data_IF_311048169037
#
_entry.id   IF_311048169037
#
_cell.length_a   1.000
_cell.length_b   1.000
_cell.length_c   1.000
_cell.angle_alpha   90.00
_cell.angle_beta   90.00
_cell.angle_gamma   90.00
#
_symmetry.space_group_name_H-M   'P 1'
#
loop_
_entity.id
_entity.type
_entity.pdbx_description
1 polymer ?
#
# COMPACT_ATOMS: atom_id res chain seq x y z
N UNK A 1 -46.61 56.63 -65.66
CA UNK A 1 -46.76 58.00 -64.48
C UNK A 1 -47.11 57.52 -63.19
N UNK A 2 -45.90 57.51 -62.34
CA UNK A 2 -45.92 57.80 -60.81
C UNK A 2 -44.79 58.09 -60.03
N UNK A 3 -44.16 58.91 -59.31
CA UNK A 3 -43.79 59.48 -58.10
C UNK A 3 -42.87 59.07 -57.69
N UNK A 4 -41.24 59.20 -57.72
CA UNK A 4 -41.16 60.50 -57.39
C UNK A 4 -40.95 61.10 -55.76
N UNK A 5 -39.45 60.88 -55.53
CA UNK A 5 -39.19 61.97 -54.69
C UNK A 5 -39.10 61.92 -52.85
N UNK A 6 -37.96 61.58 -52.82
CA UNK A 6 -36.93 61.90 -51.61
C UNK A 6 -37.31 62.57 -50.84
N UNK A 7 -36.21 62.70 -49.40
CA UNK A 7 -36.23 63.56 -48.28
C UNK A 7 -36.24 63.18 -46.86
N UNK A 8 -36.19 63.15 -45.92
CA UNK A 8 -34.87 63.69 -45.40
C UNK A 8 -34.78 63.25 -44.14
N UNK A 9 -33.11 62.61 -44.08
CA UNK A 9 -32.69 62.28 -42.59
C UNK A 9 -32.21 64.07 -41.91
N UNK A 10 -32.74 64.36 -40.41
CA UNK A 10 -32.08 64.78 -39.31
C UNK A 10 -32.39 65.07 -37.99
N UNK A 11 -31.08 64.18 -37.62
CA UNK A 11 -30.92 64.17 -36.34
C UNK A 11 -31.56 65.06 -35.33
N UNK A 12 -31.97 64.52 -33.75
CA UNK A 12 -32.19 65.42 -33.21
C UNK A 12 -31.59 64.28 -31.36
N UNK A 13 -30.54 64.48 -31.11
CA UNK A 13 -30.56 63.52 -29.77
C UNK A 13 -30.62 64.09 -28.53
N UNK A 14 -31.41 63.16 -28.31
CA UNK A 14 -31.82 62.98 -26.74
C UNK A 14 -31.03 62.00 -25.71
N UNK A 15 -30.09 62.68 -25.57
CA UNK A 15 -29.39 61.81 -23.80
C UNK A 15 -30.22 61.34 -23.56
N UNK A 16 -30.48 60.30 -22.75
CA UNK A 16 -31.54 59.60 -21.82
C UNK A 16 -30.41 59.22 -20.94
N UNK A 17 -30.64 59.67 -19.60
CA UNK A 17 -29.57 59.66 -18.36
C UNK A 17 -29.22 58.33 -18.46
N UNK A 18 -28.08 57.94 -18.14
CA UNK A 18 -27.59 55.91 -18.27
C UNK A 18 -28.35 55.73 -16.63
N UNK A 19 -29.17 54.74 -16.49
CA UNK A 19 -29.32 54.36 -15.50
C UNK A 19 -27.98 53.61 -14.50
N UNK A 20 -27.77 54.41 -13.62
CA UNK A 20 -26.16 53.74 -12.92
C UNK A 20 -26.72 52.79 -12.02
N UNK A 21 -26.51 51.91 -13.05
CA UNK A 21 -26.51 50.19 -12.17
C UNK A 21 -24.93 50.44 -10.97
N UNK A 22 -25.64 50.69 -9.96
CA UNK A 22 -24.53 50.69 -8.70
C UNK A 22 -24.82 49.10 -8.48
N UNK A 23 -23.56 48.74 -8.31
CA UNK A 23 -23.52 46.95 -8.30
C UNK A 23 -24.22 46.33 -7.30
N UNK A 24 -25.11 45.52 -7.13
CA UNK A 24 -25.51 45.06 -5.97
C UNK A 24 -24.69 44.78 -4.60
N UNK A 25 -24.89 45.81 -3.84
CA UNK A 25 -24.20 45.45 -2.57
C UNK A 25 -23.43 43.99 -1.85
N UNK A 26 -22.33 43.65 -2.63
CA UNK A 26 -21.97 42.90 -1.54
C UNK A 26 -21.86 42.63 -0.16
N UNK A 27 -22.43 42.00 0.24
CA UNK A 27 -22.31 41.87 1.93
C UNK A 27 -21.50 41.22 2.20
N UNK A 28 -20.20 41.78 2.56
CA UNK A 28 -18.80 40.97 3.59
C UNK A 28 -19.55 40.56 4.67
N UNK A 29 -19.79 39.42 4.65
CA UNK A 29 -19.73 38.48 5.38
C UNK A 29 -18.44 38.40 6.88
N UNK A 30 -18.39 38.78 7.42
CA UNK A 30 -17.33 38.82 8.81
C UNK A 30 -17.35 37.54 9.32
N UNK A 31 -16.76 36.15 8.22
CA UNK A 31 -16.28 35.27 9.12
C UNK A 31 -15.58 35.49 10.22
N UNK A 32 -15.54 35.04 11.42
CA UNK A 32 -14.95 34.82 12.40
C UNK A 32 -13.75 33.55 12.24
N UNK A 33 -12.60 33.99 11.55
CA UNK A 33 -11.74 32.85 11.01
C UNK A 33 -10.99 32.37 11.85
N UNK A 34 -10.85 32.59 13.38
CA UNK A 34 -10.27 32.19 14.40
C UNK A 34 -11.61 30.78 14.94
N UNK A 35 -12.86 30.78 14.54
CA UNK A 35 -13.54 29.91 15.13
C UNK A 35 -13.35 29.04 14.49
N UNK A 36 -13.44 29.06 12.99
CA UNK A 36 -13.65 28.09 12.13
C UNK A 36 -12.15 27.12 12.29
N UNK A 37 -11.28 28.20 12.54
CA UNK A 37 -9.84 27.63 12.46
C UNK A 37 -9.24 26.71 14.03
N UNK A 38 -10.05 27.25 14.68
CA UNK A 38 -10.24 26.14 15.89
C UNK A 38 -10.83 25.09 15.95
N UNK A 39 -11.99 24.77 15.01
CA UNK A 39 -12.90 23.77 14.90
C UNK A 39 -12.20 22.56 14.12
N UNK A 40 -11.62 23.18 13.14
CA UNK A 40 -10.67 22.62 11.70
C UNK A 40 -9.31 21.32 13.09
N UNK A 41 -8.81 22.47 13.77
CA UNK A 41 -7.68 22.35 14.00
C UNK A 41 -7.99 21.10 15.30
N UNK A 42 -9.07 21.49 15.96
CA UNK A 42 -9.84 20.19 16.89
C UNK A 42 -10.20 19.12 16.23
N UNK A 43 -10.80 18.78 15.23
CA UNK A 43 -11.35 17.89 14.35
C UNK A 43 -9.92 17.11 13.69
N UNK A 44 -9.06 17.74 13.27
CA UNK A 44 -7.63 17.30 13.07
C UNK A 44 -7.21 16.33 14.37
N UNK A 45 -7.12 17.02 15.54
CA UNK A 45 -6.71 16.60 17.10
C UNK A 45 -7.64 15.04 16.91
N UNK A 46 -8.71 15.14 16.82
CA UNK A 46 -9.53 13.59 17.22
C UNK A 46 -9.16 12.98 16.17
N UNK A 47 -8.95 13.23 15.08
CA UNK A 47 -8.72 12.57 13.92
C UNK A 47 -7.41 11.59 13.80
N UNK A 48 -6.56 12.21 14.61
CA UNK A 48 -5.06 11.84 14.56
C UNK A 48 -5.24 11.11 16.06
N UNK A 49 -5.72 11.47 16.88
CA UNK A 49 -5.89 10.52 17.94
C UNK A 49 -6.75 9.06 17.44
N UNK A 50 -7.53 8.79 16.92
CA UNK A 50 -8.63 8.25 16.81
C UNK A 50 -7.68 6.90 15.40
N UNK A 51 -6.82 7.63 14.67
CA UNK A 51 -5.97 7.14 13.95
C UNK A 51 -4.70 6.56 14.65
N UNK A 52 -4.10 6.95 15.58
CA UNK A 52 -2.87 6.55 16.34
C UNK A 52 -3.84 5.28 17.32
N UNK A 53 -5.28 5.39 17.98
CA UNK A 53 -5.63 4.26 18.62
C UNK A 53 -5.20 2.98 17.62
N UNK A 54 -6.08 3.23 16.04
CA UNK A 54 -6.58 2.44 15.39
C UNK A 54 -5.14 2.22 15.14
N UNK A 55 -3.99 2.77 14.58
CA UNK A 55 -2.74 1.75 14.69
C UNK A 55 -1.93 1.21 15.43
N UNK A 56 -1.95 1.84 17.01
CA UNK A 56 -1.53 1.31 17.81
C UNK A 56 -2.44 -0.24 17.91
N UNK A 57 -3.42 -0.20 17.54
CA UNK A 57 -4.22 -1.79 17.57
C UNK A 57 -3.80 -2.89 16.40
N UNK A 58 -3.39 -2.45 15.43
CA UNK A 58 -3.24 -2.85 14.15
C UNK A 58 -1.86 -3.59 14.73
N UNK A 59 -1.07 -2.41 15.55
CA UNK A 59 0.16 -2.88 15.70
C UNK A 59 0.52 -3.80 16.74
N UNK A 60 -0.54 -4.07 17.95
CA UNK A 60 -0.69 -4.78 18.95
C UNK A 60 -0.98 -6.72 18.13
N UNK A 61 -1.75 -6.66 17.47
CA UNK A 61 -2.37 -7.55 16.42
C UNK A 61 -1.08 -8.13 15.67
N UNK A 62 -0.66 -7.46 14.83
CA UNK A 62 0.20 -8.00 14.29
C UNK A 62 1.82 -8.62 14.83
N UNK A 63 2.21 -8.13 16.08
CA UNK A 63 3.53 -8.10 16.50
C UNK A 63 3.27 -9.01 17.84
N UNK A 64 1.59 -9.40 18.58
CA UNK A 64 1.91 -10.26 19.73
C UNK A 64 0.65 -11.13 19.32
N UNK A 65 -0.45 -10.72 19.39
CA UNK A 65 -1.67 -11.60 18.99
C UNK A 65 -1.59 -12.09 18.10
N UNK A 66 -0.57 -12.54 16.78
CA UNK A 66 -0.35 -12.94 15.41
C UNK A 66 0.73 -14.43 15.78
N UNK A 67 1.87 -13.89 16.51
CA UNK A 67 2.80 -14.60 17.07
C UNK A 67 2.11 -15.66 18.19
N UNK A 68 1.84 -15.09 19.06
CA UNK A 68 1.04 -16.43 19.85
C UNK A 68 -0.03 -17.15 19.33
N UNK A 69 -1.11 -16.49 18.62
CA UNK A 69 -1.50 -17.63 18.03
C UNK A 69 -1.12 -18.72 16.97
N UNK A 70 0.10 -18.59 16.34
CA UNK A 70 1.28 -19.37 15.75
C UNK A 70 1.63 -20.68 16.51
N UNK A 71 2.62 -19.96 17.79
CA UNK A 71 2.56 -20.62 18.85
C UNK A 71 1.49 -21.62 19.38
N UNK A 72 0.30 -20.58 19.41
CA UNK A 72 -0.82 -21.54 20.31
C UNK A 72 -1.16 -22.99 18.87
N UNK A 73 -1.29 -22.01 17.71
CA UNK A 73 -1.61 -23.29 16.63
C UNK A 73 -0.60 -24.41 16.65
N UNK A 74 0.56 -24.42 16.62
CA UNK A 74 1.81 -25.16 16.67
C UNK A 74 1.62 -26.21 17.79
N UNK A 75 1.38 -25.59 19.11
CA UNK A 75 1.27 -26.71 19.92
C UNK A 75 -0.06 -27.57 20.22
N UNK A 76 -1.18 -27.06 19.96
CA UNK A 76 -2.27 -27.47 20.23
C UNK A 76 -3.08 -28.65 18.77
N UNK A 77 -2.12 -28.04 17.66
CA UNK A 77 -2.57 -28.61 16.19
C UNK A 77 -1.50 -28.98 15.01
N UNK A 78 0.09 -29.63 15.70
CA UNK A 78 0.85 -29.84 15.50
C UNK A 78 0.79 -30.16 14.10
N UNK A 79 0.09 -31.19 13.75
CA UNK A 79 0.20 -32.02 11.93
C UNK A 79 -0.56 -30.97 11.44
N UNK A 80 -1.78 -30.45 11.57
CA UNK A 80 -2.29 -29.26 10.74
C UNK A 80 -1.31 -28.34 9.87
N UNK A 81 -0.94 -27.82 11.19
CA UNK A 81 0.22 -26.52 10.79
C UNK A 81 1.39 -27.16 9.79
N UNK A 82 1.86 -28.26 9.97
CA UNK A 82 2.72 -28.83 9.00
C UNK A 82 2.18 -28.96 7.95
N UNK A 83 1.29 -29.67 7.93
CA UNK A 83 0.13 -30.35 6.50
C UNK A 83 0.16 -28.54 5.64
N UNK A 84 -0.69 -27.65 6.51
CA UNK A 84 -0.60 -26.20 5.91
C UNK A 84 0.74 -25.42 5.40
N UNK A 85 1.58 -26.00 6.26
CA UNK A 85 2.72 -25.31 6.04
C UNK A 85 3.47 -26.17 4.35
N UNK A 86 3.39 -27.46 4.16
CA UNK A 86 3.97 -28.28 3.33
C UNK A 86 2.62 -28.32 2.12
N UNK A 87 1.59 -27.70 2.10
CA UNK A 87 0.51 -27.15 1.07
C UNK A 87 0.65 -26.00 0.53
N UNK A 88 1.05 -25.03 1.47
CA UNK A 88 1.21 -23.43 1.70
C UNK A 88 2.82 -23.59 0.27
N UNK A 89 3.80 -24.11 0.83
CA UNK A 89 5.20 -24.38 0.02
C UNK A 89 4.76 -24.98 -1.14
N UNK A 90 4.15 -26.10 -1.60
CA UNK A 90 3.93 -26.75 -2.63
C UNK A 90 3.08 -25.83 -3.47
N UNK A 91 1.76 -25.09 -2.66
CA UNK A 91 0.88 -23.92 -3.87
C UNK A 91 2.08 -22.77 -4.34
N UNK A 92 2.74 -22.44 -3.41
CA UNK A 92 3.82 -21.23 -3.75
C UNK A 92 4.41 -21.42 -4.96
N UNK A 93 4.98 -22.43 -4.74
CA UNK A 93 6.01 -23.24 -6.18
C UNK A 93 4.95 -23.49 -7.41
N UNK A 94 3.65 -23.96 -7.49
CA UNK A 94 2.68 -23.82 -8.40
C UNK A 94 2.60 -22.40 -8.61
N UNK A 95 2.41 -21.79 -8.19
CA UNK A 95 2.15 -19.84 -8.37
C UNK A 95 2.60 -19.16 -8.92
N UNK A 96 4.24 -20.03 -8.64
CA UNK A 96 5.48 -19.44 -9.37
C UNK A 96 5.51 -19.92 -10.22
N UNK A 97 5.60 -20.97 -10.89
CA UNK A 97 5.74 -21.98 -12.38
C UNK A 97 5.09 -21.04 -12.95
N UNK A 98 3.52 -20.88 -12.65
CA UNK A 98 2.29 -20.61 -13.35
C UNK A 98 2.52 -19.39 -13.92
N UNK A 99 3.26 -18.15 -12.75
CA UNK A 99 3.12 -16.86 -13.19
C UNK A 99 4.49 -16.87 -13.96
N UNK A 100 5.61 -17.58 -13.80
CA UNK A 100 6.69 -17.74 -14.78
C UNK A 100 6.61 -18.10 -16.32
N UNK A 101 5.64 -18.92 -16.51
CA UNK A 101 5.22 -19.50 -17.76
C UNK A 101 4.33 -18.20 -18.50
N UNK A 102 3.23 -18.06 -17.61
CA UNK A 102 1.85 -16.82 -18.00
C UNK A 102 2.78 -15.60 -18.61
N UNK A 103 4.08 -15.41 -17.65
CA UNK A 103 5.05 -14.43 -18.32
C UNK A 103 6.00 -14.30 -19.25
N UNK A 104 6.16 -15.07 -19.35
CA UNK A 104 6.94 -15.97 -20.34
C UNK A 104 6.29 -15.98 -21.78
N UNK A 105 5.00 -15.96 -21.72
CA UNK A 105 4.19 -16.76 -22.86
C UNK A 105 3.60 -15.36 -23.25
N UNK A 106 3.37 -14.43 -22.52
CA UNK A 106 2.58 -12.89 -22.94
C UNK A 106 4.22 -12.24 -23.03
N UNK A 107 5.13 -12.14 -22.96
CA UNK A 107 6.36 -11.10 -23.37
C UNK A 107 6.81 -11.48 -24.49
N UNK A 108 6.83 -12.72 -24.77
CA UNK A 108 7.50 -13.62 -25.80
C UNK A 108 5.95 -13.83 -27.17
N UNK A 109 5.20 -13.55 -26.84
CA UNK A 109 4.19 -13.74 -27.57
C UNK A 109 3.79 -15.59 -27.84
N UNK A 110 4.20 -16.47 -27.19
CA UNK A 110 4.26 -17.79 -27.31
C UNK A 110 3.26 -18.08 -26.72
N UNK A 111 3.07 -19.44 -27.12
CA UNK A 111 2.25 -20.55 -26.79
C UNK A 111 1.96 -20.77 -25.29
N UNK A 112 1.56 -21.20 -23.68
CA UNK A 112 2.07 -21.06 -22.68
C UNK A 112 2.54 -22.83 -22.61
N UNK A 113 2.66 -23.70 -23.50
CA UNK A 113 3.00 -24.79 -23.61
C UNK A 113 4.44 -24.85 -24.08
N UNK A 114 4.95 -23.60 -24.60
CA UNK A 114 6.45 -23.46 -25.43
C UNK A 114 6.97 -23.04 -24.32
N UNK A 115 6.52 -21.38 -23.77
CA UNK A 115 7.05 -21.04 -22.50
C UNK A 115 7.43 -22.03 -21.54
N UNK A 116 6.30 -23.11 -21.14
CA UNK A 116 6.34 -23.94 -20.21
C UNK A 116 7.89 -24.81 -20.08
N UNK A 117 8.20 -25.37 -21.64
CA UNK A 117 9.09 -26.24 -21.50
C UNK A 117 10.32 -25.15 -21.74
N UNK A 118 10.33 -23.94 -22.28
CA UNK A 118 11.99 -22.99 -21.73
C UNK A 118 12.10 -22.84 -20.51
N UNK A 119 10.86 -22.55 -19.74
CA UNK A 119 11.05 -22.09 -18.45
C UNK A 119 11.94 -23.42 -17.49
N UNK A 120 11.36 -24.48 -18.13
CA UNK A 120 11.89 -25.66 -17.43
C UNK A 120 13.10 -26.12 -17.54
N UNK A 121 13.26 -25.58 -19.10
CA UNK A 121 14.78 -25.98 -19.86
C UNK A 121 15.99 -24.93 -18.60
N UNK A 122 15.29 -23.90 -18.63
CA UNK A 122 16.06 -22.65 -18.19
C UNK A 122 16.75 -23.20 -16.39
N UNK A 123 15.54 -23.81 -16.01
CA UNK A 123 15.52 -24.18 -14.11
C UNK A 123 16.76 -25.33 -14.16
N UNK A 124 16.75 -25.82 -15.13
CA UNK A 124 17.20 -27.33 -15.36
C UNK A 124 18.77 -26.90 -15.52
N UNK A 125 19.20 -25.60 -16.32
CA UNK A 125 20.25 -25.13 -17.24
C UNK A 125 21.05 -24.25 -15.78
N UNK A 126 19.98 -23.83 -14.83
CA UNK A 126 20.31 -23.19 -13.72
C UNK A 126 20.46 -24.04 -12.19
N UNK A 127 20.20 -24.95 -11.91
CA UNK A 127 20.59 -26.14 -11.53
C UNK A 127 21.69 -26.21 -11.38
N UNK A 128 22.66 -25.88 -10.39
CA UNK A 128 24.00 -26.23 -10.39
C UNK A 128 24.49 -27.68 -10.18
N UNK A 129 25.19 -28.89 -10.84
CA UNK A 129 25.58 -29.45 -10.11
C UNK A 129 26.42 -29.69 -9.14
N UNK A 130 25.47 -30.35 -7.73
CA UNK A 130 26.11 -30.59 -6.54
C UNK A 130 27.63 -31.67 -6.97
N UNK A 131 28.08 -31.39 -6.37
CA UNK A 131 29.67 -31.77 -5.84
C UNK A 131 30.54 -30.85 -5.64
N UNK A 132 31.85 -31.96 -4.40
CA UNK A 132 31.65 -31.62 -3.39
C UNK A 132 32.63 -30.82 -2.71
N UNK A 133 32.94 -30.43 -1.48
CA UNK A 133 33.58 -29.19 -0.32
C UNK A 133 35.07 -29.51 -0.56
N UNK A 134 35.52 -28.09 -0.92
CA UNK A 134 36.60 -28.13 -0.60
C UNK A 134 37.41 -26.74 -1.32
N UNK A 135 37.57 -25.75 -0.40
CA UNK A 135 38.84 -24.48 -0.48
C UNK A 135 38.29 -23.00 -1.26
N UNK A 136 38.40 -22.39 -0.03
CA UNK A 136 38.86 -21.21 0.40
C UNK A 136 38.73 -20.28 -0.33
N UNK A 137 37.72 -19.20 0.15
CA UNK A 137 38.05 -17.90 0.38
C UNK A 137 38.88 -16.96 -0.60
N UNK A 138 38.24 -16.47 -1.56
CA UNK A 138 38.49 -14.62 -1.47
C UNK A 138 37.28 -13.98 -1.02
N UNK A 139 37.40 -12.84 -0.51
CA UNK A 139 36.28 -12.04 -0.25
C UNK A 139 36.86 -10.74 -1.55
N UNK A 140 35.62 -10.38 -2.06
CA UNK A 140 35.41 -9.12 -2.20
C UNK A 140 34.58 -8.74 -2.60
N UNK A 141 33.44 -8.09 -2.40
CA UNK A 141 31.99 -7.57 -2.56
C UNK A 141 31.49 -6.74 -3.94
N UNK A 142 30.76 -7.43 -4.49
CA UNK A 142 30.34 -6.88 -5.24
C UNK A 142 28.71 -6.65 -5.51
N UNK A 143 28.55 -5.34 -5.35
CA UNK A 143 27.72 -4.61 -5.49
C UNK A 143 26.47 -4.94 -6.14
N UNK A 144 25.43 -4.59 -4.61
CA UNK A 144 24.04 -4.71 -5.17
C UNK A 144 23.05 -4.35 -6.27
N UNK A 145 22.92 -4.97 -7.33
CA UNK A 145 22.02 -5.04 -8.55
C UNK A 145 21.25 -6.02 -8.05
N UNK A 146 20.33 -5.64 -7.60
CA UNK A 146 18.97 -5.59 -7.18
C UNK A 146 17.98 -5.11 -8.02
N UNK A 147 17.71 -5.81 -9.44
CA UNK A 147 16.98 -5.71 -10.40
C UNK A 147 15.43 -5.93 -10.33
N UNK A 148 14.59 -4.93 -10.29
CA UNK A 148 12.69 -5.49 -10.30
C UNK A 148 12.20 -6.20 -9.41
N UNK A 149 11.77 -5.64 -8.82
CA UNK A 149 10.57 -5.77 -7.74
C UNK A 149 10.63 -4.99 -6.33
N UNK A 150 9.21 -4.15 -6.31
CA UNK A 150 8.84 -3.72 -5.09
C UNK A 150 9.19 -1.82 -5.51
N UNK A 151 8.41 -1.27 -6.28
CA UNK A 151 8.71 -0.23 -5.64
C UNK A 151 7.72 0.95 -4.90
N UNK A 152 7.50 0.30 -4.11
CA UNK A 152 6.46 0.80 -2.73
C UNK A 152 7.44 0.56 -1.40
N UNK A 153 8.19 -0.53 -1.33
CA UNK A 153 9.30 -0.78 0.04
C UNK A 153 9.95 0.43 0.23
N UNK A 154 10.83 0.42 -0.77
CA UNK A 154 11.42 1.91 -0.69
C UNK A 154 11.12 3.38 -0.24
N UNK A 155 9.77 3.14 -0.57
CA UNK A 155 8.96 4.98 -0.47
C UNK A 155 8.34 4.78 0.86
N UNK A 156 8.04 3.24 1.53
CA UNK A 156 7.54 3.55 3.42
C UNK A 156 9.08 3.78 3.63
N UNK A 157 10.26 2.77 3.22
CA UNK A 157 11.51 2.94 4.24
C UNK A 157 12.15 4.06 4.44
N UNK A 158 11.94 5.02 3.13
CA UNK A 158 12.82 6.17 3.17
C UNK A 158 11.47 7.32 3.97
N UNK A 159 10.06 7.04 3.90
CA UNK A 159 9.13 8.11 4.58
C UNK A 159 9.47 7.84 5.73
N UNK A 160 9.86 6.48 6.68
CA UNK A 160 9.92 6.46 7.67
C UNK A 160 11.56 6.85 8.32
N UNK A 161 12.34 6.98 7.36
CA UNK A 161 13.77 7.85 7.37
C UNK A 161 13.04 9.43 7.34
N UNK A 162 12.42 9.85 6.48
CA UNK A 162 12.42 11.22 6.78
C UNK A 162 11.49 11.81 7.85
N UNK A 163 10.62 10.94 8.42
CA UNK A 163 9.51 11.08 10.12
C UNK A 163 10.83 10.87 10.90
N UNK A 164 12.08 9.88 10.65
CA UNK A 164 12.42 10.09 11.56
C UNK A 164 13.60 11.42 11.90
N UNK A 165 14.20 11.28 10.77
CA UNK A 165 15.20 12.83 10.44
C UNK A 165 14.65 14.05 11.43
N UNK A 166 13.04 14.44 10.34
CA UNK A 166 12.29 15.55 11.35
C UNK A 166 12.09 15.72 12.66
N UNK A 167 11.99 14.32 13.57
CA UNK A 167 11.38 13.72 14.46
C UNK A 167 12.68 14.01 15.44
N UNK A 168 13.98 13.47 14.84
CA UNK A 168 15.20 14.08 15.90
C UNK A 168 15.37 15.66 15.97
N UNK A 169 15.25 16.39 14.59
CA UNK A 169 15.83 17.83 14.67
C UNK A 169 14.85 18.38 15.95
N UNK A 170 13.57 18.03 15.62
CA UNK A 170 12.34 18.64 16.78
C UNK A 170 12.61 18.64 17.92
N UNK A 171 13.11 17.24 18.06
CA UNK A 171 13.27 16.51 19.56
C UNK A 171 14.40 17.57 20.28
N UNK A 172 15.51 17.62 19.24
CA UNK A 172 16.62 18.56 19.70
C UNK A 172 16.22 19.84 19.85
N UNK A 173 16.05 20.56 19.63
CA UNK A 173 14.83 22.00 19.57
C UNK A 173 13.91 22.32 20.51
N UNK A 174 12.74 21.27 20.65
CA UNK A 174 12.03 21.54 21.56
C UNK A 174 11.94 20.74 22.77
N UNK A 175 12.80 19.83 23.06
CA UNK A 175 12.66 18.73 23.92
C UNK A 175 12.32 19.89 25.55
N UNK A 176 12.50 19.27 26.71
CA UNK A 176 11.96 19.72 27.77
C UNK A 176 13.28 20.40 28.36
N UNK A 177 14.28 19.19 28.34
CA UNK A 177 15.23 19.23 29.08
C UNK A 177 16.29 20.44 28.75
N UNK A 178 15.91 20.79 27.55
CA UNK A 178 16.95 21.95 26.92
C UNK A 178 16.41 23.28 26.85
N UNK A 179 14.98 23.50 27.06
CA UNK A 179 14.35 24.87 27.01
C UNK A 179 13.86 24.94 28.62
N UNK A 180 13.81 24.06 29.49
CA UNK A 180 13.39 24.12 30.87
C UNK A 180 11.36 24.47 30.38
N UNK A 181 11.07 23.99 32.07
CA UNK A 181 9.47 24.02 32.23
C UNK A 181 8.42 25.02 32.22
N UNK A 182 9.10 26.02 31.92
CA UNK A 182 8.83 27.71 31.84
C UNK A 182 7.53 27.91 30.62
N UNK A 183 8.10 27.67 29.42
CA UNK A 183 7.37 27.75 28.38
C UNK A 183 5.95 26.81 28.10
N UNK A 184 5.37 26.78 27.93
CA UNK A 184 3.12 26.29 27.86
C UNK A 184 3.63 25.83 26.55
N UNK A 185 4.16 26.97 25.71
CA UNK A 185 3.37 26.91 24.52
C UNK A 185 4.70 26.03 23.64
N UNK A 186 6.13 25.92 23.70
CA UNK A 186 7.17 24.95 23.69
C UNK A 186 6.74 23.34 24.45
N UNK A 187 6.02 23.18 25.51
CA UNK A 187 5.81 22.01 25.39
C UNK A 187 4.07 21.48 24.91
N UNK A 188 3.41 22.43 24.43
CA UNK A 188 2.25 22.21 23.93
C UNK A 188 2.89 21.76 21.93
N UNK A 189 4.19 22.83 21.13
CA UNK A 189 4.84 21.82 20.12
C UNK A 189 5.34 20.83 20.87
N UNK A 190 6.20 20.46 21.65
CA UNK A 190 6.74 19.14 21.86
C UNK A 190 5.39 17.69 22.11
N UNK A 191 4.49 18.21 22.72
CA UNK A 191 3.26 17.33 22.59
C UNK A 191 2.59 16.95 21.02
N UNK A 192 2.58 18.25 20.48
CA UNK A 192 2.32 17.99 18.85
C UNK A 192 2.80 17.24 18.05
N UNK A 193 4.56 17.25 18.33
CA UNK A 193 5.61 16.64 17.36
C UNK A 193 5.53 15.33 17.73
N UNK A 194 5.24 14.59 19.53
CA UNK A 194 5.12 13.77 19.78
C UNK A 194 3.91 12.78 18.99
N UNK A 195 3.13 13.41 18.92
CA UNK A 195 1.42 12.74 18.52
C UNK A 195 2.08 13.05 16.64
N UNK A 196 2.52 13.74 16.03
CA UNK A 196 2.55 13.68 14.58
C UNK A 196 3.81 12.24 14.58
N UNK A 197 4.83 12.05 15.25
CA UNK A 197 5.66 11.16 15.45
C UNK A 197 4.98 9.65 15.46
N UNK A 198 4.17 9.92 16.36
CA UNK A 198 3.36 8.45 16.44
C UNK A 198 2.19 8.04 15.64
N UNK A 199 1.63 9.04 15.04
CA UNK A 199 0.72 9.20 13.79
C UNK A 199 1.23 8.70 12.51
N UNK A 200 2.71 8.96 12.33
CA UNK A 200 3.88 9.09 11.04
C UNK A 200 3.12 10.06 9.68
N UNK A 201 2.90 11.22 10.72
CA UNK A 201 2.71 12.33 9.60
C UNK A 201 3.46 13.21 9.34
N UNK A 202 4.49 13.01 8.36
CA UNK A 202 5.35 13.23 7.91
C UNK A 202 5.50 14.67 7.47
N UNK A 203 4.43 15.29 6.65
CA UNK A 203 4.04 16.48 6.56
C UNK A 203 4.00 17.52 7.72
N UNK A 204 3.20 17.00 8.58
CA UNK A 204 3.30 17.71 10.19
C UNK A 204 4.79 18.27 10.83
N UNK A 205 5.35 16.67 10.30
CA UNK A 205 6.78 16.99 10.98
C UNK A 205 7.06 18.02 10.32
N UNK A 206 7.74 17.66 8.71
CA UNK A 206 8.59 18.85 7.74
C UNK A 206 7.76 19.76 8.11
N UNK A 207 6.56 20.68 8.34
CA UNK A 207 6.29 22.04 8.32
C UNK A 207 6.92 22.57 9.93
N UNK A 208 6.99 21.50 10.94
CA UNK A 208 7.71 22.11 12.17
C UNK A 208 8.93 21.97 12.06
N UNK A 209 9.65 21.79 10.95
CA UNK A 209 10.96 21.64 10.74
C UNK A 209 11.24 22.88 9.83
N UNK A 210 10.68 23.45 8.97
CA UNK A 210 10.46 24.55 8.06
C UNK A 210 9.71 25.54 8.57
N UNK A 211 9.15 25.78 9.75
CA UNK A 211 8.65 27.47 10.62
C UNK A 211 9.40 27.93 11.03
N UNK A 212 10.05 28.64 11.35
CA UNK A 212 10.70 29.46 12.47
C UNK A 212 9.62 29.64 13.19
N UNK A 213 9.30 29.30 14.33
CA UNK A 213 8.61 29.66 15.79
C UNK A 213 7.16 30.04 15.19
N UNK A 214 6.52 29.81 14.42
CA UNK A 214 5.63 30.44 13.45
C UNK A 214 4.21 28.98 14.25
N UNK A 215 3.59 29.41 15.20
CA UNK A 215 2.95 28.44 15.47
C UNK A 215 2.36 27.88 14.38
N UNK A 216 2.01 26.76 14.67
CA UNK A 216 0.43 26.13 13.75
C UNK A 216 -0.73 26.64 13.95
N UNK A 217 -0.96 27.88 13.10
CA UNK A 217 -2.16 28.18 13.81
C UNK A 217 -2.07 29.86 13.23
N UNK A 218 -1.17 30.56 13.07
CA UNK A 218 -1.16 31.94 13.12
C UNK A 218 -1.25 32.52 11.60
N UNK A 219 -0.92 31.37 10.46
CA UNK A 219 -0.47 31.84 9.26
C UNK A 219 -0.78 30.99 7.70
N UNK A 220 -1.23 29.56 8.37
CA UNK A 220 -1.63 28.85 7.48
C UNK A 220 -2.96 28.65 6.53
N UNK A 221 -3.20 28.87 5.76
CA UNK A 221 -4.22 29.09 5.28
C UNK A 221 -5.53 28.24 5.75
N UNK A 222 -6.55 28.66 5.90
CA UNK A 222 -7.71 27.68 5.99
C UNK A 222 -8.12 26.27 5.02
N UNK A 223 -7.87 26.89 4.05
CA UNK A 223 -7.54 25.65 2.68
C UNK A 223 -6.51 24.68 2.74
N UNK A 224 -5.51 24.82 3.30
CA UNK A 224 -4.29 24.14 4.06
C UNK A 224 -4.69 23.19 4.98
N UNK A 225 -5.94 23.50 6.26
CA UNK A 225 -6.01 22.78 7.07
C UNK A 225 -6.87 22.02 6.61
N UNK A 226 -8.20 22.51 5.96
CA UNK A 226 -9.19 21.41 5.65
C UNK A 226 -8.74 20.34 4.42
N UNK A 227 -7.73 20.70 3.67
CA UNK A 227 -7.05 19.33 2.86
C UNK A 227 -6.20 18.80 3.70
N UNK A 228 -5.51 19.41 4.97
CA UNK A 228 -4.39 17.99 5.77
C UNK A 228 -6.08 17.74 6.72
N UNK A 229 -6.92 18.03 7.22
CA UNK A 229 -7.79 17.27 7.58
C UNK A 229 -8.30 16.26 6.64
N UNK A 230 -8.85 16.42 5.38
CA UNK A 230 -9.25 15.26 4.86
C UNK A 230 -8.51 14.19 4.52
N UNK A 231 -7.50 14.92 4.16
CA UNK A 231 -6.47 13.65 4.16
C UNK A 231 -6.22 12.38 5.04
N UNK A 232 -6.75 13.15 6.89
CA UNK A 232 -6.47 12.49 7.78
C UNK A 232 -7.85 11.43 7.89
N UNK A 233 -8.23 12.06 7.71
CA UNK A 233 -9.71 11.50 7.17
C UNK A 233 -9.63 10.13 6.14
N UNK A 234 -9.21 10.37 5.24
CA UNK A 234 -8.86 9.19 4.33
C UNK A 234 -8.09 7.73 4.73
N UNK A 235 -7.37 8.54 5.62
CA UNK A 235 -6.50 7.60 6.23
C UNK A 235 -6.46 6.70 7.04
N UNK A 236 -7.49 7.61 8.43
CA UNK A 236 -8.34 7.00 9.22
C UNK A 236 -9.26 5.60 8.60
N UNK A 237 -10.00 6.32 7.53
CA UNK A 237 -11.04 5.55 6.90
C UNK A 237 -10.04 4.01 6.42
N UNK A 238 -8.96 4.09 5.86
CA UNK A 238 -8.02 2.89 5.25
C UNK A 238 -7.77 1.93 6.75
N UNK A 239 -7.40 2.74 7.80
CA UNK A 239 -7.08 2.33 9.28
C UNK A 239 -7.94 1.31 9.62
N UNK A 240 -9.28 2.04 9.99
CA UNK A 240 -10.04 1.28 9.98
C UNK A 240 -11.04 0.08 9.31
N UNK A 241 -10.76 0.56 7.99
CA UNK A 241 -11.35 -0.88 7.34
C UNK A 241 -10.13 -2.02 7.59
N UNK A 242 -9.17 -1.74 7.61
CA UNK A 242 -7.81 -2.61 7.72
C UNK A 242 -8.39 -3.60 9.02
N UNK A 243 -8.35 -2.48 9.91
CA UNK A 243 -8.67 -2.90 11.48
C UNK A 243 -9.79 -4.01 11.67
N UNK A 244 -11.21 -3.65 10.54
CA UNK A 244 -12.29 -4.45 10.48
C UNK A 244 -11.87 -5.71 9.66
N UNK A 245 -10.37 -6.02 8.82
CA UNK A 245 -10.62 -6.72 7.98
C UNK A 245 -9.82 -7.63 8.99
N UNK A 246 -8.45 -7.00 10.15
CA UNK A 246 -8.36 -7.86 11.21
C UNK A 246 -8.73 -8.36 11.95
N UNK A 247 -9.72 -7.71 12.52
CA UNK A 247 -11.00 -8.51 13.29
C UNK A 247 -11.82 -9.82 12.93
N UNK A 248 -11.99 -10.16 11.71
CA UNK A 248 -12.07 -11.33 10.87
C UNK A 248 -11.33 -12.49 11.19
N UNK A 249 -10.22 -12.16 11.44
CA UNK A 249 -8.86 -12.89 11.29
C UNK A 249 -9.11 -13.83 13.02
N UNK A 250 -9.34 -15.33 12.76
CA UNK A 250 -9.16 -16.14 14.15
C UNK A 250 -7.88 -15.24 15.43
N UNK A 251 -6.63 -15.29 15.06
CA UNK A 251 -5.94 -14.41 15.62
C UNK A 251 -5.87 -13.71 16.24
N UNK A 252 -7.47 -12.90 16.00
CA UNK A 252 -7.64 -11.78 16.77
C UNK A 252 -8.24 -11.88 18.30
N UNK A 253 -7.23 -11.10 19.24
CA UNK A 253 -7.42 -11.35 20.55
C UNK A 253 -6.98 -12.69 21.23
N UNK A 254 -5.87 -13.03 20.15
CA UNK A 254 -5.68 -14.26 20.58
C UNK A 254 -4.31 -14.00 22.24
N UNK A 255 -4.62 -14.68 23.35
CA UNK A 255 -4.17 -14.52 24.67
C UNK A 255 -4.55 -14.02 25.19
N UNK A 256 -6.33 -13.29 25.11
CA UNK A 256 -7.10 -12.38 25.99
C UNK A 256 -7.90 -13.59 26.50
N UNK A 257 -8.26 -13.68 28.12
CA UNK A 257 -8.93 -14.51 29.19
C UNK A 257 -10.10 -15.01 28.25
N UNK A 258 -10.25 -16.12 28.39
CA UNK A 258 -11.75 -16.85 27.30
C UNK A 258 -11.52 -16.32 25.77
N UNK A 259 -10.94 -16.22 25.06
CA UNK A 259 -10.57 -16.60 23.70
C UNK A 259 -10.22 -18.29 23.41
N UNK A 260 -9.67 -18.90 23.99
CA UNK A 260 -9.31 -19.96 24.05
C UNK A 260 -10.42 -21.09 24.00
N UNK A 261 -11.66 -20.64 25.36
CA UNK A 261 -12.58 -21.15 25.17
C UNK A 261 -13.87 -21.09 24.05
N UNK A 262 -13.45 -19.91 23.65
CA UNK A 262 -14.76 -19.33 22.52
C UNK A 262 -14.09 -19.56 21.13
N UNK A 263 -13.02 -18.94 20.49
CA UNK A 263 -12.29 -18.55 19.26
C UNK A 263 -11.77 -20.49 19.06
N UNK A 264 -11.30 -21.19 20.18
CA UNK A 264 -10.11 -22.15 20.05
C UNK A 264 -10.78 -23.15 19.78
N UNK A 265 -12.16 -23.64 19.66
CA UNK A 265 -12.64 -24.80 18.85
C UNK A 265 -13.31 -24.24 17.59
N UNK A 266 -13.40 -23.07 17.05
CA UNK A 266 -13.63 -22.79 15.86
C UNK A 266 -12.09 -23.08 14.84
N UNK A 267 -10.80 -22.67 15.47
CA UNK A 267 -10.24 -22.55 14.83
C UNK A 267 -9.28 -23.63 14.55
N UNK A 268 -9.93 -25.14 14.19
CA UNK A 268 -9.22 -26.24 13.89
C UNK A 268 -10.31 -26.47 13.00
N UNK A 269 -11.83 -26.10 12.74
CA UNK A 269 -12.49 -26.02 11.58
C UNK A 269 -11.87 -25.29 10.34
N UNK A 270 -11.32 -23.76 11.17
CA UNK A 270 -10.86 -23.58 9.72
C UNK A 270 -10.04 -23.46 9.62
N UNK A 271 -8.80 -23.81 10.25
CA UNK A 271 -7.47 -24.62 9.82
C UNK A 271 -7.77 -25.39 8.48
N UNK A 272 -9.03 -26.80 8.93
CA UNK A 272 -9.06 -27.57 8.01
C UNK A 272 -9.87 -26.94 6.79
N UNK A 273 -10.76 -26.05 6.96
CA UNK A 273 -11.41 -25.85 5.20
C UNK A 273 -10.39 -24.65 4.75
N UNK A 274 -9.20 -24.22 5.11
CA UNK A 274 -7.76 -23.38 5.05
C UNK A 274 -6.87 -24.78 4.13
N UNK A 275 -7.03 -25.77 4.62
CA UNK A 275 -6.05 -26.35 4.47
C UNK A 275 -7.06 -27.29 2.69
N UNK A 276 -8.04 -27.52 2.72
CA UNK A 276 -9.17 -27.90 1.75
C UNK A 276 -9.20 -27.23 0.73
N UNK A 277 -8.78 -25.40 0.97
CA UNK A 277 -9.41 -24.57 -0.32
C UNK A 277 -7.70 -24.58 -0.36
N UNK A 278 -6.68 -24.66 0.39
CA UNK A 278 -5.14 -24.38 -0.65
C UNK A 278 -4.99 -26.21 -1.51
N UNK A 279 -5.53 -26.81 -0.84
CA UNK A 279 -5.32 -28.34 -1.55
C UNK A 279 -6.12 -28.03 -2.83
N UNK A 280 -7.53 -27.75 -2.94
CA UNK A 280 -8.25 -27.07 -4.24
C UNK A 280 -7.74 -26.42 -5.11
N UNK A 281 -6.93 -25.39 -4.61
CA UNK A 281 -6.17 -24.07 -5.33
C UNK A 281 -4.65 -25.23 -6.41
N UNK A 282 -4.18 -25.70 -5.32
CA UNK A 282 -3.38 -26.87 -5.88
C UNK A 282 -3.69 -27.87 -6.61
N UNK A 283 -4.42 -28.55 -6.48
CA UNK A 283 -5.03 -29.37 -7.82
C UNK A 283 -5.14 -28.53 -8.70
N UNK A 284 -6.21 -27.50 -8.72
CA UNK A 284 -6.41 -26.69 -9.99
C UNK A 284 -5.37 -26.27 -10.73
N UNK A 285 -4.32 -25.45 -10.02
CA UNK A 285 -2.78 -25.32 -10.81
C UNK A 285 -1.86 -25.93 -11.46
N UNK A 286 -2.00 -27.43 -10.26
CA UNK A 286 -1.58 -28.23 -10.79
C UNK A 286 -2.04 -29.20 -12.32
N UNK A 287 -3.57 -29.13 -12.76
CA UNK A 287 -4.29 -29.46 -13.87
C UNK A 287 -3.67 -28.59 -14.53
N UNK A 288 -3.42 -27.17 -14.41
CA UNK A 288 -3.24 -26.21 -15.43
C UNK A 288 -1.61 -26.91 -16.25
N UNK A 289 -0.48 -26.85 -14.93
CA UNK A 289 0.35 -27.04 -15.76
C UNK A 289 0.78 -28.49 -16.29
N UNK A 290 -0.35 -29.50 -16.19
CA UNK A 290 -0.16 -30.86 -16.49
C UNK A 290 -0.95 -30.42 -17.64
N UNK A 291 -1.78 -29.56 -18.42
CA UNK A 291 -2.44 -29.34 -19.62
C UNK A 291 -1.32 -28.93 -20.44
N UNK A 292 -0.27 -28.08 -19.79
CA UNK A 292 0.95 -27.19 -20.92
C UNK A 292 1.58 -28.71 -21.04
N UNK A 293 2.20 -29.28 -20.24
CA UNK A 293 3.43 -30.19 -20.14
C UNK A 293 2.27 -31.09 -21.25
N UNK A 294 1.23 -31.72 -21.49
CA UNK A 294 1.06 -32.79 -22.79
C UNK A 294 0.89 -32.09 -23.56
N UNK A 295 0.50 -30.38 -23.60
CA UNK A 295 0.08 -29.38 -24.89
C UNK A 295 2.09 -29.68 -25.40
N UNK A 296 2.98 -29.52 -24.38
CA UNK A 296 4.73 -29.24 -25.06
C UNK A 296 4.82 -30.68 -25.36
N UNK A 297 4.28 -32.18 -24.80
CA UNK A 297 5.25 -33.06 -25.42
C UNK A 297 4.44 -33.15 -26.97
N UNK A 298 3.01 -33.58 -27.10
CA UNK A 298 2.68 -33.30 -28.10
C UNK A 298 3.04 -32.33 -29.35
N UNK A 299 3.65 -30.88 -29.09
CA UNK A 299 4.26 -30.54 -29.77
C UNK A 299 5.86 -30.83 -30.42
N UNK A 300 6.55 -31.34 -29.37
CA UNK A 300 7.76 -31.97 -29.50
C UNK A 300 7.80 -33.32 -30.52
N UNK A 301 6.39 -34.38 -30.53
CA UNK A 301 6.53 -35.26 -31.25
C UNK A 301 6.23 -34.61 -32.63
N UNK A 302 5.33 -33.95 -33.01
CA UNK A 302 5.12 -33.42 -33.97
C UNK A 302 6.14 -32.93 -34.81
N UNK A 303 7.21 -32.11 -34.30
CA UNK A 303 8.35 -31.72 -34.97
C UNK A 303 9.01 -32.82 -35.21
N UNK A 304 9.49 -33.78 -34.22
CA UNK A 304 10.18 -35.01 -34.82
C UNK A 304 9.99 -35.74 -35.86
N UNK A 305 8.22 -35.92 -35.96
CA UNK A 305 7.71 -36.52 -37.04
C UNK A 305 8.23 -35.96 -38.35
N UNK A 306 7.83 -34.63 -38.64
CA UNK A 306 8.09 -33.56 -39.28
C UNK A 306 9.52 -33.51 -39.67
N UNK A 307 10.55 -33.74 -39.06
CA UNK A 307 12.44 -34.31 -39.11
C UNK A 307 12.36 -35.35 -39.96
N UNK A 308 11.95 -36.58 -39.28
CA UNK A 308 11.76 -37.96 -39.61
C UNK A 308 11.47 -37.77 -41.71
N UNK A 309 10.21 -36.92 -41.52
CA UNK A 309 9.96 -36.85 -43.22
C UNK A 309 10.81 -35.93 -44.19
N UNK A 310 11.25 -35.71 -43.36
CA UNK A 310 12.54 -34.43 -44.31
C UNK A 310 13.99 -34.74 -44.18
N UNK A 311 14.15 -36.17 -43.98
CA UNK A 311 14.91 -37.05 -44.09
C UNK A 311 15.00 -38.12 -45.44
N UNK A 312 14.69 -37.63 -47.14
CA UNK A 312 14.65 -38.53 -47.49
C UNK A 312 15.50 -39.60 -47.68
N UNK A 313 15.47 -41.00 -47.52
CA UNK A 313 16.31 -41.74 -48.25
C UNK A 313 17.57 -41.78 -48.80
N UNK A 314 18.69 -41.44 -48.57
CA UNK A 314 19.92 -41.13 -48.56
C UNK A 314 20.72 -42.51 -48.64
N UNK A 315 20.03 -42.99 -50.26
CA UNK A 315 20.13 -43.99 -51.23
C UNK A 315 21.43 -43.60 -52.32
#
# INVERSE_FOLDING_TARGET
MHNGGSSLRRSRYRSWPSPSYSPPCRSLLLVEEQSIRRNWEERYRRIQQRLGRAQERIHRFLSRERERFHVWTEKHFPELTREIAREGGYLHELRWLVFEVESMSWLKGQGPALAYRKVLEKRRSQRPAQEPESREAKKDPPDERLGSGLCDGGAIAEKKRRLKKAYRILARRLHPDVNGNGDTRRMEQWRAVQLAYQTGDLELLESFCLGNDSTPGEKEPLSCLAERVGRAEKTLLRSLQELRNYRKDPAWGCGRKGWETTVGPKVEAWLRARLAEMRKEARALKGRVRQWQRESERMVRAEQERERDKQPDAD
#
